data_IF_992910123643
#
_entry.id   IF_992910123643
#
_cell.length_a   1.000
_cell.length_b   1.000
_cell.length_c   1.000
_cell.angle_alpha   90.00
_cell.angle_beta   90.00
_cell.angle_gamma   90.00
#
_symmetry.space_group_name_H-M   'P 1'
#
loop_
_entity.id
_entity.type
_entity.pdbx_description
1 polymer ?
#
# COMPACT_ATOMS: atom_id res chain seq x y z
N UNK A 1 4.02 -20.69 -14.92
CA UNK A 1 4.94 -20.26 -13.91
C UNK A 1 4.66 -21.31 -12.33
N UNK A 2 3.95 -22.46 -12.56
CA UNK A 2 3.69 -23.76 -11.39
C UNK A 2 4.63 -24.24 -10.18
N UNK A 3 5.79 -24.23 -10.60
CA UNK A 3 6.80 -24.60 -10.44
C UNK A 3 7.28 -24.66 -9.15
N UNK A 4 7.02 -24.47 -8.30
CA UNK A 4 7.66 -23.78 -7.23
C UNK A 4 6.81 -24.65 -5.76
N UNK A 5 5.50 -25.11 -6.21
CA UNK A 5 4.99 -25.78 -5.16
C UNK A 5 4.78 -27.51 -4.49
N UNK A 6 5.51 -28.32 -5.66
CA UNK A 6 5.82 -29.80 -5.80
C UNK A 6 7.10 -30.07 -5.07
N UNK A 7 7.81 -29.10 -4.76
CA UNK A 7 9.31 -29.34 -4.06
C UNK A 7 9.16 -29.04 -2.56
N UNK A 8 8.00 -28.65 -2.00
CA UNK A 8 8.06 -28.18 -0.11
C UNK A 8 8.12 -26.37 -0.18
N UNK A 9 7.86 -25.96 0.73
CA UNK A 9 8.54 -24.29 1.26
C UNK A 9 9.43 -24.06 1.56
N UNK A 10 10.47 -24.09 0.78
CA UNK A 10 11.47 -23.64 0.74
C UNK A 10 12.24 -22.32 0.96
N UNK A 11 11.31 -21.27 1.31
CA UNK A 11 11.58 -19.89 1.73
C UNK A 11 10.95 -19.30 2.74
N UNK A 12 11.53 -17.74 2.98
CA UNK A 12 10.81 -17.14 3.18
C UNK A 12 9.25 -16.18 3.02
N UNK A 13 8.71 -15.92 3.90
CA UNK A 13 7.85 -14.99 3.63
C UNK A 13 7.55 -13.82 2.90
N UNK A 14 9.02 -13.36 2.79
CA UNK A 14 9.47 -12.32 1.60
C UNK A 14 9.13 -12.69 0.51
N UNK A 15 9.75 -14.03 0.37
CA UNK A 15 9.94 -14.64 -1.12
C UNK A 15 8.51 -14.95 -1.96
N UNK A 16 7.45 -15.35 -1.07
CA UNK A 16 6.17 -15.46 -0.85
C UNK A 16 5.64 -14.74 -1.33
N UNK A 17 5.76 -13.58 -0.69
CA UNK A 17 4.77 -12.36 -0.94
C UNK A 17 4.51 -11.95 -1.81
N UNK A 18 4.66 -11.77 -3.22
CA UNK A 18 4.02 -11.69 -4.73
C UNK A 18 3.23 -12.76 -5.16
N UNK A 19 3.63 -14.19 -4.72
CA UNK A 19 2.58 -15.45 -4.97
C UNK A 19 1.53 -15.11 -4.09
N UNK A 20 1.77 -14.84 -3.22
CA UNK A 20 0.40 -14.77 -1.93
C UNK A 20 -0.07 -13.65 -2.58
N UNK A 21 -0.11 -12.58 -2.57
CA UNK A 21 -0.62 -11.54 -3.24
C UNK A 21 -1.31 -11.98 -4.97
N UNK A 22 -0.82 -12.40 -5.69
CA UNK A 22 -1.70 -13.26 -6.70
C UNK A 22 -2.76 -14.24 -6.42
N UNK A 23 -2.53 -14.78 -5.69
CA UNK A 23 -3.50 -15.94 -4.98
C UNK A 23 -4.87 -15.67 -4.37
N UNK A 24 -4.69 -13.89 -3.39
CA UNK A 24 -5.41 -13.69 -3.06
C UNK A 24 -5.90 -12.77 -3.92
N UNK A 25 -5.70 -11.79 -5.24
CA UNK A 25 -6.62 -11.34 -6.36
C UNK A 25 -7.28 -12.26 -7.23
N UNK A 26 -6.55 -13.05 -7.41
CA UNK A 26 -7.84 -14.52 -8.22
C UNK A 26 -8.56 -14.69 -7.07
N UNK A 27 -8.85 -14.64 -6.44
CA UNK A 27 -10.06 -15.54 -4.99
C UNK A 27 -9.62 -17.13 -4.61
N UNK A 28 -8.49 -17.30 -5.02
CA UNK A 28 -7.62 -18.16 -4.52
C UNK A 28 -7.10 -18.24 -2.58
N UNK A 29 -7.96 -17.63 -2.04
CA UNK A 29 -7.62 -17.12 -0.14
C UNK A 29 -7.50 -18.29 0.36
N UNK A 30 -8.16 -19.46 -0.12
CA UNK A 30 -7.66 -20.77 0.75
C UNK A 30 -5.87 -21.42 0.58
N UNK A 31 -5.75 -20.98 -1.01
CA UNK A 31 -4.61 -21.34 -1.48
C UNK A 31 -3.38 -20.55 -0.46
N UNK A 32 -3.47 -19.10 -1.01
CA UNK A 32 -3.31 -18.26 0.16
C UNK A 32 -3.00 -18.43 1.74
N UNK A 33 -4.15 -19.14 1.99
CA UNK A 33 -3.75 -19.04 3.65
C UNK A 33 -2.87 -19.98 3.78
N UNK A 34 -3.23 -21.04 3.47
CA UNK A 34 -2.79 -22.76 3.39
C UNK A 34 -0.99 -22.30 3.48
N UNK A 35 -0.73 -21.78 2.25
CA UNK A 35 0.47 -21.42 2.39
C UNK A 35 1.63 -20.29 3.45
N UNK A 36 0.15 -19.69 4.29
CA UNK A 36 0.99 -18.83 5.23
C UNK A 36 0.99 -19.66 6.10
N UNK A 37 0.05 -20.79 6.62
CA UNK A 37 -0.27 -21.29 7.64
C UNK A 37 0.66 -22.39 7.66
N UNK A 38 1.80 -22.56 6.55
CA UNK A 38 2.87 -23.81 6.52
C UNK A 38 3.93 -23.79 8.00
N UNK A 39 4.05 -24.10 8.37
CA UNK A 39 5.19 -24.52 9.78
C UNK A 39 6.61 -23.87 9.27
N UNK A 40 7.16 -24.56 7.80
CA UNK A 40 8.19 -24.12 7.54
C UNK A 40 8.54 -22.68 7.11
N UNK A 41 7.45 -22.00 6.45
CA UNK A 41 7.30 -20.68 6.21
C UNK A 41 7.27 -19.82 7.80
N UNK A 42 6.09 -20.43 8.43
CA UNK A 42 6.89 -19.32 9.76
C UNK A 42 8.07 -19.47 10.04
N UNK A 43 8.77 -20.83 10.39
CA UNK A 43 10.05 -20.79 10.79
C UNK A 43 10.80 -19.79 10.32
N UNK A 44 11.03 -19.56 9.12
CA UNK A 44 11.67 -19.22 8.66
C UNK A 44 11.52 -17.82 8.10
N UNK A 45 10.89 -17.33 8.30
CA UNK A 45 9.91 -15.64 8.46
C UNK A 45 10.18 -15.07 9.43
N UNK A 46 10.83 -13.84 9.32
CA UNK A 46 10.32 -12.65 10.36
C UNK A 46 9.02 -12.11 10.27
N UNK A 47 9.07 -11.62 12.00
CA UNK A 47 7.54 -11.25 12.46
C UNK A 47 7.10 -10.16 11.60
N UNK A 48 8.13 -8.77 10.73
CA UNK A 48 7.74 -8.47 10.29
C UNK A 48 7.04 -8.84 8.54
N UNK A 49 8.10 -10.03 8.45
CA UNK A 49 7.19 -10.10 6.90
C UNK A 49 6.30 -11.31 7.00
N UNK A 50 5.85 -12.00 7.89
CA UNK A 50 4.98 -12.53 8.11
C UNK A 50 3.35 -11.47 8.53
N UNK A 51 4.11 -10.12 9.46
CA UNK A 51 2.81 -9.15 9.38
C UNK A 51 2.39 -8.31 8.12
N UNK A 52 3.80 -7.88 7.47
CA UNK A 52 3.23 -7.44 5.94
C UNK A 52 2.21 -8.26 5.34
N UNK A 53 2.59 -9.77 4.88
CA UNK A 53 2.07 -11.04 3.92
C UNK A 53 0.41 -10.59 4.91
N UNK A 54 0.04 -10.91 6.12
CA UNK A 54 -1.22 -10.27 7.01
C UNK A 54 -1.69 -9.22 6.62
N UNK A 55 -0.96 -7.94 6.46
CA UNK A 55 -1.57 -6.67 5.80
C UNK A 55 -2.54 -6.87 4.83
N UNK A 56 -1.39 -7.28 3.86
CA UNK A 56 -1.44 -7.33 2.18
C UNK A 56 -2.98 -8.38 2.05
N UNK A 57 -3.16 -9.23 2.94
CA UNK A 57 -4.47 -9.94 3.02
C UNK A 57 -5.46 -8.84 3.31
N UNK A 58 -5.55 -8.28 4.40
CA UNK A 58 -6.77 -7.29 4.90
C UNK A 58 -6.80 -6.37 3.63
N UNK A 59 -5.84 -5.79 3.41
CA UNK A 59 -6.02 -4.41 2.21
C UNK A 59 -6.62 -5.37 1.36
N UNK A 60 -6.38 -6.10 0.53
CA UNK A 60 -6.86 -6.66 -0.53
C UNK A 60 -8.72 -7.40 -0.02
N UNK A 61 -8.50 -7.79 0.73
CA UNK A 61 -10.82 -8.11 0.76
C UNK A 61 -11.16 -6.62 1.12
N UNK A 62 -10.22 -5.51 1.96
CA UNK A 62 -10.99 -4.21 2.32
C UNK A 62 -11.17 -3.69 0.81
N UNK A 63 -10.63 -4.35 -0.32
CA UNK A 63 -10.83 -3.40 -1.58
C UNK A 63 -11.47 -4.03 -2.10
N UNK A 64 -11.75 -5.10 -2.02
CA UNK A 64 -12.68 -5.75 -2.40
C UNK A 64 -14.20 -5.80 -1.96
N UNK A 65 -14.23 -5.30 -0.34
CA UNK A 65 -15.70 -4.62 -0.06
C UNK A 65 -16.00 -3.25 -0.29
N UNK A 66 -14.74 -2.55 -0.28
CA UNK A 66 -14.85 -1.47 -1.04
C UNK A 66 -15.66 -1.29 -2.49
N UNK A 67 -15.23 -1.93 -3.55
CA UNK A 67 -15.78 -1.90 -4.72
C UNK A 67 -17.24 -2.65 -4.77
N UNK A 68 -17.84 -3.33 -3.87
CA UNK A 68 -18.63 -3.34 -3.60
C UNK A 68 -19.65 -2.78 -3.43
N UNK A 69 -19.27 -1.16 -2.61
CA UNK A 69 -20.22 -0.69 -2.22
C UNK A 69 -19.93 -0.79 -0.59
N UNK A 70 -19.15 -1.76 -0.51
CA UNK A 70 -19.27 -2.14 1.58
C UNK A 70 -18.75 -1.77 2.49
N UNK A 71 -18.90 0.22 2.62
CA UNK A 71 -17.56 0.97 3.10
C UNK A 71 -17.48 0.44 4.41
N UNK A 72 -18.60 0.20 5.13
CA UNK A 72 -18.50 0.23 6.98
C UNK A 72 -17.43 -1.34 6.67
N UNK A 73 -18.02 -2.27 6.26
CA UNK A 73 -17.05 -3.75 6.20
C UNK A 73 -15.74 -2.93 6.38
N UNK A 74 -15.34 -2.74 5.15
CA UNK A 74 -14.07 -2.20 4.47
C UNK A 74 -13.18 -1.29 5.92
N UNK A 75 -14.09 -0.51 6.29
CA UNK A 75 -13.33 0.73 7.69
C UNK A 75 -12.98 -0.56 8.58
N UNK A 76 -13.78 -1.50 8.90
CA UNK A 76 -14.01 -1.84 10.26
C UNK A 76 -12.78 -3.28 10.31
N UNK A 77 -12.33 -3.84 8.69
CA UNK A 77 -11.37 -4.23 8.62
C UNK A 77 -9.48 -3.63 8.57
N UNK A 78 -9.62 -2.58 8.10
CA UNK A 78 -8.68 -1.57 7.78
C UNK A 78 -8.50 -1.12 9.01
N UNK A 79 -8.95 -0.85 9.77
CA UNK A 79 -8.65 0.00 11.07
C UNK A 79 -8.55 -1.04 12.48
N UNK A 80 -9.08 -2.15 12.28
CA UNK A 80 -8.02 -3.29 13.28
C UNK A 80 -6.64 -3.59 12.83
N UNK A 81 -6.87 -3.62 11.88
CA UNK A 81 -5.08 -3.92 11.39
C UNK A 81 -4.28 -2.63 11.58
N UNK A 82 -4.92 -1.36 11.04
CA UNK A 82 -3.92 -0.45 11.40
C UNK A 82 -3.86 0.09 13.01
N UNK A 83 -5.08 -0.43 13.95
CA UNK A 83 -4.27 -0.57 15.43
C UNK A 83 -3.47 -1.20 15.51
N UNK A 84 -3.04 -2.29 14.89
CA UNK A 84 -1.50 -3.63 15.37
C UNK A 84 -0.58 -2.97 14.49
N UNK A 85 -0.73 -2.53 13.55
CA UNK A 85 0.41 -1.61 13.03
C UNK A 85 0.28 -0.24 12.26
N UNK A 86 0.30 0.58 13.38
CA UNK A 86 -0.47 2.02 13.20
C UNK A 86 0.80 2.52 12.18
N UNK A 87 1.78 2.47 11.80
CA UNK A 87 3.05 2.96 10.82
C UNK A 87 2.82 2.71 9.57
N UNK A 88 2.00 1.51 8.95
CA UNK A 88 1.74 0.76 7.76
C UNK A 88 1.69 1.51 6.60
N UNK A 89 2.09 1.84 5.87
CA UNK A 89 1.72 3.37 5.19
C UNK A 89 0.84 2.16 4.11
N UNK A 90 0.50 1.24 3.49
CA UNK A 90 -0.20 0.27 2.38
C UNK A 90 -1.64 0.38 3.21
N UNK A 91 -1.71 -0.30 4.90
CA UNK A 91 -2.91 0.25 5.11
C UNK A 91 -3.38 1.68 5.17
N UNK A 92 -2.79 2.32 5.44
CA UNK A 92 -3.20 3.99 5.08
C UNK A 92 -3.61 4.16 3.83
N UNK A 93 -3.16 3.57 2.99
CA UNK A 93 -3.19 3.84 1.07
C UNK A 93 -4.60 3.44 0.92
N UNK A 94 -4.83 2.18 1.89
CA UNK A 94 -5.97 1.88 1.49
C UNK A 94 -7.36 1.89 1.98
N UNK A 95 -7.31 2.95 3.23
CA UNK A 95 -8.21 3.66 3.62
C UNK A 95 -8.28 4.96 3.26
N UNK A 96 -7.16 5.92 2.87
CA UNK A 96 -7.65 6.62 1.72
C UNK A 96 -8.36 6.28 0.53
N UNK A 97 -7.73 5.29 0.23
CA UNK A 97 -8.78 4.66 -1.16
C UNK A 97 -10.27 4.39 -0.66
N UNK A 98 -10.68 3.93 0.27
CA UNK A 98 -11.93 3.32 0.95
C UNK A 98 -12.44 5.05 1.49
N UNK A 99 -11.96 5.61 2.11
CA UNK A 99 -12.52 7.34 1.95
C UNK A 99 -12.61 7.97 1.03
N UNK A 100 -12.31 7.69 -0.48
CA UNK A 100 -12.32 8.21 -1.85
C UNK A 100 -13.83 8.19 -1.85
N UNK A 101 -13.66 6.45 -2.18
CA UNK A 101 -15.00 5.54 -2.65
C UNK A 101 -16.06 5.88 -1.87
N UNK A 102 -16.06 6.43 -0.46
CA UNK A 102 -17.08 6.33 0.15
C UNK A 102 -17.40 8.19 0.20
N UNK A 103 -16.82 8.66 -0.88
CA UNK A 103 -17.03 10.46 -0.92
C UNK A 103 -16.93 11.05 0.26
N UNK A 104 -15.83 10.65 0.82
CA UNK A 104 -15.07 11.37 1.99
C UNK A 104 -13.98 11.61 1.75
N UNK A 105 -13.74 12.66 0.86
CA UNK A 105 -12.87 13.19 -0.27
C UNK A 105 -11.74 13.84 0.85
N UNK A 106 -12.73 14.86 1.91
CA UNK A 106 -11.34 15.33 2.71
C UNK A 106 -10.77 14.71 3.55
N UNK A 107 -11.25 14.00 4.03
CA UNK A 107 -10.51 12.72 4.86
C UNK A 107 -9.73 11.82 4.00
N UNK A 108 -10.28 11.62 2.95
CA UNK A 108 -8.98 10.93 2.00
C UNK A 108 -7.53 11.76 1.54
N UNK A 109 -8.08 13.13 1.57
CA UNK A 109 -7.40 13.97 0.79
C UNK A 109 -6.15 14.47 2.23
N UNK A 110 -6.68 14.39 3.53
CA UNK A 110 -5.97 14.45 4.72
C UNK A 110 -4.79 13.04 4.67
N UNK A 111 -5.38 11.99 4.44
CA UNK A 111 -4.49 10.73 4.24
C UNK A 111 -3.47 11.03 3.22
N UNK A 112 -3.60 10.96 1.99
CA UNK A 112 -2.50 11.32 1.02
C UNK A 112 -1.77 12.54 1.36
N UNK A 113 -2.31 13.11 1.84
CA UNK A 113 -1.29 14.51 2.04
C UNK A 113 -0.23 13.85 3.04
N UNK A 114 -0.60 13.45 4.69
CA UNK A 114 0.13 12.26 5.09
C UNK A 114 1.13 11.45 4.47
N UNK A 115 0.86 10.78 3.67
CA UNK A 115 1.33 9.87 2.52
C UNK A 115 2.50 10.34 2.14
N UNK A 116 1.94 11.23 1.23
CA UNK A 116 2.89 12.15 0.38
C UNK A 116 4.40 12.81 1.05
N UNK A 117 3.83 13.48 2.39
CA UNK A 117 5.08 13.42 3.52
C UNK A 117 6.00 12.83 3.57
N UNK A 118 5.85 11.57 3.65
CA UNK A 118 6.38 10.33 4.24
C UNK A 118 7.52 9.61 2.72
N UNK A 119 6.41 9.70 1.57
CA UNK A 119 7.27 9.44 0.41
C UNK A 119 8.39 10.13 0.12
N UNK A 120 8.85 10.96 0.95
CA UNK A 120 10.17 11.85 0.08
C UNK A 120 11.16 10.94 -0.39
N UNK A 121 11.87 11.66 -1.21
CA UNK A 121 12.77 10.79 -2.11
C UNK A 121 13.97 10.21 -1.64
N UNK A 122 14.36 10.06 0.18
CA UNK A 122 15.04 9.78 1.18
C UNK A 122 14.95 8.04 1.25
N UNK A 123 13.79 7.59 0.98
CA UNK A 123 13.21 6.57 1.73
C UNK A 123 13.57 5.37 0.51
N UNK A 124 13.17 5.95 -0.59
CA UNK A 124 13.47 4.83 -2.10
C UNK A 124 14.80 4.58 -2.12
N UNK A 125 15.53 3.79 -1.45
CA UNK A 125 16.92 3.05 -1.61
C UNK A 125 17.28 3.49 -3.26
N UNK A 126 18.35 4.64 -3.65
CA UNK A 126 18.60 4.50 -4.46
C UNK A 126 19.31 3.19 -4.96
N UNK A 127 18.97 2.68 -6.44
CA UNK A 127 20.64 2.03 -7.38
C UNK A 127 21.37 3.14 -7.42
N UNK A 128 22.62 3.01 -7.00
CA UNK A 128 23.66 3.44 -7.41
C UNK A 128 24.25 4.71 -7.43
N UNK A 129 25.36 4.93 -7.23
CA UNK A 129 25.95 6.12 -7.09
C UNK A 129 25.94 7.86 -8.03
N UNK A 130 24.80 7.36 -8.70
CA UNK A 130 24.96 8.55 -9.76
C UNK A 130 23.83 9.36 -9.82
N UNK A 131 22.73 9.39 -8.36
CA UNK A 131 22.03 10.44 -7.95
C UNK A 131 22.51 11.49 -7.11
N UNK A 132 23.45 12.14 -7.67
CA UNK A 132 23.85 13.56 -6.84
C UNK A 132 22.97 14.68 -7.28
N UNK A 133 22.51 15.28 -6.06
CA UNK A 133 22.02 16.82 -6.10
C UNK A 133 19.85 16.50 -6.39
N UNK A 134 19.34 16.22 -5.08
CA UNK A 134 18.34 17.10 -4.42
C UNK A 134 18.50 17.62 -3.03
N UNK A 135 18.89 19.07 -3.62
CA UNK A 135 19.18 20.13 -2.21
C UNK A 135 17.41 20.31 -1.75
N UNK A 136 17.31 20.41 -0.46
CA UNK A 136 16.02 20.76 0.36
C UNK A 136 15.62 22.27 0.02
N UNK A 137 14.41 22.13 -0.54
CA UNK A 137 13.68 23.21 -1.24
C UNK A 137 11.99 23.38 -0.35
N UNK A 138 12.16 24.08 1.13
CA UNK A 138 10.68 23.93 1.82
C UNK A 138 9.67 24.98 0.91
N UNK A 139 8.68 24.36 1.69
CA UNK A 139 7.04 24.71 1.82
C UNK A 139 6.20 24.88 0.01
N UNK A 140 5.38 24.18 -0.32
CA UNK A 140 4.73 24.33 -1.68
C UNK A 140 3.53 24.70 -1.16
N UNK A 141 3.48 26.18 -1.68
CA UNK A 141 2.29 27.12 -1.81
C UNK A 141 1.69 26.16 -3.38
N UNK A 142 0.34 25.47 -3.66
CA UNK A 142 -0.06 24.60 -5.07
C UNK A 142 -0.23 24.77 -6.12
N UNK A 143 0.32 26.18 -6.26
CA UNK A 143 0.12 27.07 -7.42
C UNK A 143 0.76 27.33 -8.39
N UNK A 144 2.27 26.85 -8.23
CA UNK A 144 3.18 26.83 -9.18
C UNK A 144 4.09 25.75 -9.43
N UNK A 145 4.33 25.17 -10.14
CA UNK A 145 5.54 23.76 -10.41
C UNK A 145 6.40 24.49 -11.13
N UNK A 146 7.62 24.55 -10.34
CA UNK A 146 9.25 24.43 -10.72
C UNK A 146 9.39 22.84 -11.22
N UNK A 147 9.60 22.05 -12.09
CA UNK A 147 10.12 20.82 -12.02
C UNK A 147 11.86 20.95 -10.90
N UNK A 148 11.13 19.89 -9.65
CA UNK A 148 12.36 19.70 -8.87
C UNK A 148 12.34 18.70 -8.29
N UNK A 149 12.97 17.44 -8.78
CA UNK A 149 13.00 15.94 -8.08
C UNK A 149 12.17 15.09 -8.22
N UNK A 150 11.04 14.82 -9.38
CA UNK A 150 10.00 14.08 -9.18
C UNK A 150 10.44 13.05 -9.36
N UNK A 151 11.52 12.48 -8.49
CA UNK A 151 10.83 11.02 -8.57
C UNK A 151 9.74 10.29 -9.26
N UNK A 152 9.68 10.02 -10.35
CA UNK A 152 8.23 9.74 -11.58
C UNK A 152 7.82 8.40 -11.67
N UNK A 153 8.39 7.43 -10.65
CA UNK A 153 7.66 6.41 -10.30
C UNK A 153 6.29 5.59 -9.92
N UNK A 154 6.25 4.89 -11.19
CA UNK A 154 4.47 4.72 -11.21
C UNK A 154 3.67 5.04 -10.17
N UNK A 155 3.98 4.79 -8.67
CA UNK A 155 3.50 4.74 -7.51
C UNK A 155 3.23 6.07 -7.10
N UNK A 156 4.50 6.91 -7.22
CA UNK A 156 3.88 8.23 -7.11
C UNK A 156 2.76 9.30 -7.94
N UNK A 157 3.28 8.74 -9.48
CA UNK A 157 2.31 9.43 -10.22
C UNK A 157 0.92 8.67 -10.02
N UNK A 158 0.83 7.57 -9.50
CA UNK A 158 -0.87 7.17 -9.19
C UNK A 158 -1.25 7.74 -8.12
N UNK A 159 0.12 8.13 -6.58
CA UNK A 159 -0.81 8.99 -5.16
C UNK A 159 -0.83 10.78 -5.81
N UNK A 160 -0.36 11.05 -6.87
CA UNK A 160 -0.08 12.56 -7.03
C UNK A 160 -1.81 12.48 -8.25
N UNK A 161 -2.47 11.58 -8.63
CA UNK A 161 -3.13 11.71 -9.50
C UNK A 161 -4.60 11.38 -8.85
N UNK A 162 -4.22 11.03 -7.42
CA UNK A 162 -5.51 10.45 -6.46
C UNK A 162 -5.64 11.41 -5.90
N UNK A 163 -4.84 12.48 -5.14
CA UNK A 163 -4.58 13.67 -4.30
C UNK A 163 -5.46 15.02 -5.11
N UNK A 164 -4.80 14.86 -6.32
CA UNK A 164 -5.62 15.60 -6.85
C UNK A 164 -7.08 15.36 -7.24
N UNK A 165 -7.39 14.62 -7.50
CA UNK A 165 -8.85 14.26 -7.44
C UNK A 165 -9.93 14.43 -6.21
N UNK A 166 -9.61 14.22 -5.16
CA UNK A 166 -9.52 14.24 -3.82
C UNK A 166 -9.96 16.00 -3.36
N UNK A 167 -9.15 16.90 -4.51
CA UNK A 167 -9.19 17.82 -3.78
C UNK A 167 -10.09 18.79 -4.66
N UNK A 168 -9.94 18.14 -6.63
CA UNK A 168 -10.68 18.85 -7.29
C UNK A 168 -12.46 18.57 -6.96
N UNK A 169 -12.90 17.60 -6.52
CA UNK A 169 -13.83 17.38 -5.73
C UNK A 169 -14.22 18.48 -4.51
N UNK A 170 -13.14 18.42 -3.62
CA UNK A 170 -13.71 19.43 -3.06
C UNK A 170 -13.66 20.78 -3.44
N UNK A 171 -13.07 21.02 -4.24
CA UNK A 171 -13.19 22.84 -4.63
C UNK A 171 -14.72 23.09 -5.59
N UNK A 172 -14.97 21.76 -5.85
CA UNK A 172 -16.53 22.32 -7.13
C UNK A 172 -17.92 22.18 -6.18
N UNK A 173 -17.69 22.04 -4.69
CA UNK A 173 -18.77 22.03 -4.03
C UNK A 173 -18.65 23.59 -3.35
#
# INVERSE_FOLDING_TARGET
MRNNISSGVSGNAGDYADQIAVLNQAGLTGEAQNLISNPQLQASSTPTQLASIRNGYVINEADRLREQGNYAAAYDKLIRAMQSDPQNTDLMFAMARLYQSGKMNKEAGVVYDYLMTRDTPNRMRAPGPSTWRCRRGTTIALNSWPAVCADNSPDRLLLLARVAEARDIISRR
#
